data_IF_093747489259
#
_entry.id   IF_093747489259
#
_cell.length_a   1.000
_cell.length_b   1.000
_cell.length_c   1.000
_cell.angle_alpha   90.00
_cell.angle_beta   90.00
_cell.angle_gamma   90.00
#
_symmetry.space_group_name_H-M   'P 1'
#
loop_
_entity.id
_entity.type
_entity.pdbx_description
1 polymer ?
#
# COMPACT_ATOMS: atom_id res chain seq x y z
N UNK A 1 7.41 6.05 0.46
CA UNK A 1 5.72 6.44 0.35
C UNK A 1 4.76 5.87 0.08
N UNK A 2 3.65 5.11 1.07
CA UNK A 2 2.65 3.99 0.00
C UNK A 2 1.27 4.95 0.33
N UNK A 3 0.77 4.77 -0.77
CA UNK A 3 -0.78 5.16 -0.92
C UNK A 3 -1.61 3.77 -0.71
N UNK A 4 -2.86 4.08 -0.60
CA UNK A 4 -3.39 2.82 0.39
C UNK A 4 -4.73 2.23 -1.44
N UNK A 5 -4.91 3.81 -1.82
CA UNK A 5 -5.88 3.35 -3.05
C UNK A 5 -5.37 4.35 -3.99
N UNK A 6 -6.46 4.75 -5.16
CA UNK A 6 -5.82 5.29 -6.50
C UNK A 6 -5.72 6.76 -6.16
N UNK A 7 -7.18 6.88 -5.27
CA UNK A 7 -6.78 8.80 -5.10
C UNK A 7 -5.76 9.25 -4.01
N UNK A 8 -5.36 8.26 -2.72
CA UNK A 8 -4.14 8.90 -1.94
C UNK A 8 -2.98 8.98 -3.21
N UNK A 9 -3.13 7.70 -4.32
CA UNK A 9 -1.66 7.69 -5.04
C UNK A 9 -1.67 9.70 -5.97
N UNK A 10 -3.16 9.70 -6.30
CA UNK A 10 -3.48 10.80 -7.39
C UNK A 10 -2.57 12.25 -6.37
N UNK A 11 -3.46 12.11 -5.22
CA UNK A 11 -2.91 13.61 -4.38
C UNK A 11 -1.15 13.40 -4.56
N UNK A 12 -0.77 11.85 -3.76
CA UNK A 12 0.82 12.24 -3.73
C UNK A 12 1.32 12.80 -4.91
N UNK A 13 1.16 12.12 -6.14
CA UNK A 13 1.51 12.90 -7.39
C UNK A 13 1.58 14.38 -6.93
N UNK A 14 0.57 14.97 -7.13
CA UNK A 14 0.02 16.47 -6.98
C UNK A 14 1.05 17.20 -5.87
N UNK A 15 1.74 16.53 -5.09
CA UNK A 15 2.82 17.16 -4.30
C UNK A 15 3.68 17.15 -4.63
N UNK A 16 3.94 15.90 -5.15
CA UNK A 16 5.69 16.08 -6.26
C UNK A 16 5.24 16.32 -7.07
N UNK A 17 5.26 17.80 -7.60
CA UNK A 17 4.98 18.72 -9.08
C UNK A 17 5.78 18.24 -10.07
N UNK A 18 7.36 18.20 -9.71
CA UNK A 18 8.33 17.75 -10.73
C UNK A 18 8.71 16.66 -11.03
N UNK A 19 8.10 15.35 -10.03
CA UNK A 19 8.22 13.86 -10.32
C UNK A 19 9.41 13.46 -10.07
N UNK A 20 10.36 14.21 -9.02
CA UNK A 20 11.48 13.42 -8.86
C UNK A 20 11.27 12.52 -7.75
N UNK A 21 10.26 12.33 -6.69
CA UNK A 21 9.68 11.14 -6.19
C UNK A 21 9.48 9.92 -6.59
N UNK A 22 8.94 10.24 -7.68
CA UNK A 22 8.04 9.17 -8.64
C UNK A 22 8.61 7.50 -8.17
N UNK A 23 9.84 7.37 -8.33
CA UNK A 23 10.15 6.25 -7.68
C UNK A 23 10.19 5.62 -6.46
N UNK A 24 9.60 6.47 -5.57
CA UNK A 24 9.37 6.69 -3.90
C UNK A 24 7.96 6.52 -3.57
N UNK A 25 7.30 6.40 -4.70
CA UNK A 25 5.64 6.22 -4.23
C UNK A 25 4.92 4.84 -4.84
N UNK A 26 4.96 4.28 -4.17
CA UNK A 26 3.85 2.83 -4.51
C UNK A 26 2.82 2.70 -3.90
N UNK A 27 1.60 1.89 -4.70
CA UNK A 27 0.86 1.47 -3.79
C UNK A 27 0.79 0.44 -2.91
N UNK A 28 -0.17 0.15 -1.84
CA UNK A 28 0.17 -0.81 -0.66
C UNK A 28 0.04 -2.42 -1.40
N UNK A 29 -0.99 -2.03 -1.86
CA UNK A 29 -1.35 -3.36 -3.01
C UNK A 29 -0.42 -3.92 -3.94
N UNK A 30 0.93 -3.03 -4.12
CA UNK A 30 2.04 -3.69 -4.47
C UNK A 30 2.76 -4.88 -3.93
N UNK A 31 2.94 -4.61 -2.85
CA UNK A 31 3.43 -5.20 -1.59
C UNK A 31 2.46 -6.71 -1.50
N UNK A 32 1.65 -6.81 -1.66
CA UNK A 32 0.54 -7.67 -1.26
C UNK A 32 1.34 -8.69 -2.29
N UNK A 33 0.57 -10.39 -1.64
CA UNK A 33 0.81 -11.48 -2.52
C UNK A 33 -0.48 -12.32 -2.48
N UNK A 34 -0.79 -12.51 -1.39
CA UNK A 34 -2.32 -13.07 -0.95
C UNK A 34 -3.26 -12.56 -1.03
N UNK A 35 -3.48 -11.77 -1.87
CA UNK A 35 -4.56 -10.85 -1.91
C UNK A 35 -4.72 -10.14 -3.43
N UNK A 36 -5.82 -10.30 -4.19
CA UNK A 36 -5.93 -9.86 -5.52
C UNK A 36 -6.10 -7.87 -5.61
N UNK A 37 -6.66 -7.19 -4.44
CA UNK A 37 -6.92 -6.49 -4.36
C UNK A 37 -5.94 -5.41 -5.57
N UNK A 38 -6.48 -4.15 -5.79
CA UNK A 38 -5.63 -3.17 -6.58
C UNK A 38 -5.54 -1.86 -5.52
N UNK A 39 -6.27 -1.78 -4.77
CA UNK A 39 -6.48 -1.27 -3.76
C UNK A 39 -6.92 -1.41 -2.43
N UNK A 40 -6.14 -0.93 -1.31
CA UNK A 40 -7.24 -1.37 0.04
C UNK A 40 -8.45 -0.69 -0.20
N UNK A 41 -9.37 -1.67 0.16
CA UNK A 41 -10.81 -1.23 0.66
C UNK A 41 -11.33 -0.61 1.47
N UNK A 42 -12.19 0.19 1.91
CA UNK A 42 -12.11 0.83 2.95
C UNK A 42 -13.44 0.47 3.42
N UNK A 43 -12.90 0.07 4.66
CA UNK A 43 -13.62 -1.42 5.88
C UNK A 43 -14.87 -0.58 6.54
N UNK A 44 -14.94 1.04 6.27
CA UNK A 44 -16.22 1.53 6.81
C UNK A 44 -17.50 0.48 6.11
N UNK A 45 -17.56 0.45 4.69
CA UNK A 45 -18.37 -0.48 3.92
C UNK A 45 -18.69 -1.50 4.31
N UNK A 46 -18.05 -2.38 4.89
CA UNK A 46 -17.63 -4.16 4.76
C UNK A 46 -18.16 -4.22 6.51
N UNK A 47 -18.57 -3.63 7.31
CA UNK A 47 -18.45 -4.11 8.55
C UNK A 47 -17.15 -4.72 9.75
N UNK A 48 -17.99 -5.82 10.04
CA UNK A 48 -16.56 -6.41 10.88
C UNK A 48 -15.86 -7.16 9.97
N UNK A 49 -16.30 -8.19 9.25
CA UNK A 49 -15.80 -8.51 8.23
C UNK A 49 -14.85 -8.12 7.08
N UNK A 50 -15.25 -6.60 6.88
CA UNK A 50 -14.26 -5.80 6.14
C UNK A 50 -13.15 -4.89 6.57
N UNK A 51 -13.37 -4.94 8.10
CA UNK A 51 -12.07 -4.36 8.98
C UNK A 51 -10.84 -5.92 9.29
N UNK A 52 -11.77 -6.72 9.47
CA UNK A 52 -10.70 -8.02 9.01
C UNK A 52 -9.69 -8.28 8.13
N UNK A 53 -10.85 -8.05 7.05
CA UNK A 53 -10.51 -8.39 5.78
C UNK A 53 -9.13 -7.53 5.38
N UNK A 54 -9.12 -6.05 5.57
CA UNK A 54 -8.20 -5.77 5.64
C UNK A 54 -7.20 -5.16 6.89
N UNK A 55 -7.29 -5.84 7.56
CA UNK A 55 -6.27 -6.42 8.77
C UNK A 55 -4.67 -6.69 7.95
N UNK A 56 -5.97 -8.48 7.54
CA UNK A 56 -4.81 -9.73 6.67
C UNK A 56 -4.33 -9.21 5.70
N UNK A 57 -5.04 -8.36 4.82
CA UNK A 57 -4.19 -7.44 3.52
C UNK A 57 -3.29 -6.33 3.57
N UNK A 58 -3.12 -5.41 4.50
CA UNK A 58 -1.90 -4.69 5.57
C UNK A 58 -0.76 -6.20 6.14
N UNK A 59 -1.45 -7.01 6.71
CA UNK A 59 0.07 -7.84 7.30
C UNK A 59 0.25 -8.36 6.47
N UNK A 60 -0.22 -8.99 5.19
CA UNK A 60 0.53 -9.12 4.19
C UNK A 60 1.37 -8.38 3.85
N UNK A 61 0.82 -7.18 3.23
CA UNK A 61 1.58 -6.08 2.25
C UNK A 61 2.72 -5.41 3.25
N UNK A 62 2.33 -5.18 4.76
CA UNK A 62 3.59 -4.99 5.29
C UNK A 62 4.34 -5.49 5.25
N UNK A 63 4.04 -6.90 5.60
CA UNK A 63 5.54 -8.12 5.84
C UNK A 63 6.38 -7.97 4.74
N UNK A 64 5.84 -8.01 3.66
CA UNK A 64 5.80 -8.02 2.24
C UNK A 64 7.70 -6.71 2.15
N UNK A 65 6.28 -5.94 2.15
CA UNK A 65 7.33 -4.58 2.16
C UNK A 65 8.73 -4.46 3.01
N UNK A 66 8.22 -4.90 4.63
CA UNK A 66 9.36 -5.13 5.31
C UNK A 66 10.52 -6.11 4.69
N UNK A 67 10.26 -6.91 4.00
CA UNK A 67 11.15 -8.09 3.54
C UNK A 67 12.00 -7.17 2.61
N UNK A 68 11.93 -6.74 1.49
CA UNK A 68 12.13 -6.02 0.72
C UNK A 68 13.09 -5.04 1.53
N UNK A 69 12.79 -3.97 2.18
CA UNK A 69 13.39 -2.97 3.03
C UNK A 69 14.41 -3.43 3.82
N UNK A 70 14.04 -4.83 4.36
CA UNK A 70 15.19 -5.70 4.72
C UNK A 70 16.90 -5.94 3.66
N UNK A 71 15.92 -6.06 2.41
CA UNK A 71 17.42 -6.50 1.57
C UNK A 71 17.70 -5.32 1.06
N UNK A 72 17.06 -4.00 0.85
CA UNK A 72 17.87 -3.00 0.72
C UNK A 72 19.04 -2.07 1.01
N UNK A 73 18.11 -2.59 2.66
CA UNK A 73 19.40 -1.84 3.83
C UNK A 73 20.16 -2.65 4.19
N UNK A 74 20.26 -4.33 3.61
CA UNK A 74 21.08 -5.14 4.06
C UNK A 74 21.08 -5.25 5.53
N UNK A 75 19.93 -5.75 6.11
CA UNK A 75 19.84 -5.93 7.51
C UNK A 75 19.36 -7.40 7.96
#
# INVERSE_FOLDING_TARGET
>A
IVGMDRENLRDLKRLDKKGQWAGKIAPMCFFTTRFPDEEVPDPYYGGQEGFEYVVKLLQDGCGNLLERLKEQLSL
#
